data_IF_895442131695
#
_entry.id   IF_895442131695
#
_cell.length_a   1.000
_cell.length_b   1.000
_cell.length_c   1.000
_cell.angle_alpha   90.00
_cell.angle_beta   90.00
_cell.angle_gamma   90.00
#
_symmetry.space_group_name_H-M   'P 1'
#
loop_
_entity.id
_entity.type
_entity.pdbx_description
1 polymer ?
#
# COMPACT_ATOMS: atom_id res chain seq x y z
N UNK A 1 1.11 38.69 -16.29
CA UNK A 1 1.68 38.11 -14.85
C UNK A 1 2.65 37.21 -14.98
N UNK A 2 3.88 37.97 -14.59
CA UNK A 2 5.33 37.59 -13.92
C UNK A 2 5.40 36.45 -13.16
N UNK A 3 5.07 35.26 -12.75
CA UNK A 3 5.50 34.55 -11.41
C UNK A 3 6.54 35.27 -10.95
N UNK A 4 6.84 35.53 -9.94
CA UNK A 4 7.09 35.73 -9.00
C UNK A 4 8.79 34.53 -8.86
N UNK A 5 9.36 34.81 -9.09
CA UNK A 5 10.42 33.35 -8.95
C UNK A 5 10.70 33.24 -7.42
N UNK A 6 10.07 32.02 -7.17
CA UNK A 6 10.25 31.61 -5.91
C UNK A 6 12.11 31.92 -5.38
N UNK A 7 12.41 32.15 -3.92
CA UNK A 7 13.43 32.68 -3.55
C UNK A 7 14.52 31.11 -3.30
N UNK A 8 15.59 31.28 -4.22
CA UNK A 8 16.40 30.46 -3.72
C UNK A 8 17.10 30.40 -2.21
N UNK A 9 16.54 29.69 -1.29
CA UNK A 9 17.54 29.61 -0.32
C UNK A 9 18.49 28.54 0.02
N UNK A 10 19.86 30.07 0.70
CA UNK A 10 20.91 29.53 0.47
C UNK A 10 21.06 27.99 1.55
N UNK A 11 21.76 26.91 1.32
CA UNK A 11 21.92 26.01 2.49
C UNK A 11 22.73 26.30 3.69
N UNK A 12 23.71 27.44 3.78
CA UNK A 12 23.59 28.19 5.12
C UNK A 12 22.61 28.60 6.06
N UNK A 13 21.70 29.04 5.86
CA UNK A 13 20.39 29.44 6.30
C UNK A 13 19.40 28.24 6.94
N UNK A 14 19.58 26.99 5.78
CA UNK A 14 18.87 26.09 6.15
C UNK A 14 19.61 25.55 7.48
N UNK A 15 20.86 25.49 7.66
CA UNK A 15 21.82 24.71 8.86
C UNK A 15 21.99 25.19 10.13
N UNK A 16 21.04 26.62 9.70
CA UNK A 16 20.97 27.32 11.32
C UNK A 16 19.11 27.11 11.80
N UNK A 17 18.37 26.29 11.35
CA UNK A 17 17.40 25.94 11.83
C UNK A 17 17.91 24.53 13.16
N UNK A 18 17.59 25.16 14.34
CA UNK A 18 17.15 24.71 15.35
C UNK A 18 16.55 22.95 15.25
N UNK A 19 17.09 22.39 14.53
CA UNK A 19 16.91 20.50 14.42
C UNK A 19 17.99 19.61 15.04
N UNK A 20 16.89 19.09 16.20
CA UNK A 20 17.59 17.93 17.08
C UNK A 20 17.93 17.02 15.88
N UNK A 21 18.64 16.31 15.73
CA UNK A 21 19.09 15.26 14.83
C UNK A 21 19.47 14.17 16.05
N UNK A 22 18.21 13.76 16.47
CA UNK A 22 18.12 12.44 17.45
C UNK A 22 18.40 11.31 17.26
N UNK A 23 19.31 10.14 18.12
CA UNK A 23 20.02 9.25 16.91
C UNK A 23 18.65 7.97 17.35
N UNK A 24 17.63 8.43 17.99
CA UNK A 24 16.44 7.72 17.80
C UNK A 24 15.70 8.00 16.38
N UNK A 25 16.29 8.58 15.66
CA UNK A 25 15.67 8.71 14.09
C UNK A 25 16.03 7.65 13.26
N UNK A 26 17.23 7.11 13.63
CA UNK A 26 17.88 5.75 12.74
C UNK A 26 16.72 4.46 12.46
N UNK A 27 16.05 4.79 13.91
CA UNK A 27 14.73 3.25 14.08
C UNK A 27 13.76 3.77 13.05
N UNK A 28 13.37 4.94 12.85
CA UNK A 28 12.35 5.65 11.86
C UNK A 28 12.50 5.74 11.00
N UNK A 29 13.83 5.95 9.73
CA UNK A 29 14.15 5.68 9.21
C UNK A 29 14.40 4.51 8.81
N UNK A 30 14.58 3.11 9.46
CA UNK A 30 14.71 2.28 8.97
C UNK A 30 12.98 1.29 8.48
N UNK A 31 12.05 1.80 9.51
CA UNK A 31 10.78 1.69 9.50
C UNK A 31 10.02 2.16 8.29
N UNK A 32 10.43 3.27 8.03
CA UNK A 32 10.35 4.30 6.71
C UNK A 32 10.52 3.72 5.50
N UNK A 33 11.86 3.38 5.50
CA UNK A 33 12.33 2.36 3.80
C UNK A 33 11.35 1.24 3.73
N UNK A 34 11.12 0.14 5.17
CA UNK A 34 10.79 -0.67 5.14
C UNK A 34 9.18 -1.04 4.35
N UNK A 35 8.81 0.26 5.13
CA UNK A 35 7.31 0.46 4.43
C UNK A 35 6.97 1.06 2.94
N UNK A 36 8.16 1.42 2.53
CA UNK A 36 8.24 1.94 1.06
C UNK A 36 8.57 0.72 0.33
N UNK A 37 9.45 -0.45 0.85
CA UNK A 37 9.65 -1.08 -0.19
C UNK A 37 7.96 -2.53 -0.47
N UNK A 38 7.90 -2.28 0.92
CA UNK A 38 6.61 -3.48 1.27
C UNK A 38 5.61 -3.26 -0.11
N UNK A 39 4.99 -1.96 -0.06
CA UNK A 39 4.29 -0.76 -0.64
C UNK A 39 4.57 -0.99 -1.76
N UNK A 40 5.72 -0.80 -2.57
CA UNK A 40 6.17 -0.93 -3.49
C UNK A 40 6.26 -2.50 -4.55
N UNK A 41 6.20 -3.64 -3.33
CA UNK A 41 6.17 -4.75 -3.61
C UNK A 41 4.40 -5.21 -3.42
N UNK A 42 3.77 -4.82 -3.00
CA UNK A 42 2.53 -4.58 -3.04
C UNK A 42 1.54 -3.88 -4.90
N UNK A 43 2.03 -2.87 -4.99
CA UNK A 43 1.80 -2.30 -6.01
C UNK A 43 2.17 -3.18 -7.43
N UNK A 44 3.76 -3.55 -7.29
CA UNK A 44 4.43 -4.35 -8.41
C UNK A 44 3.59 -5.90 -9.00
N UNK A 45 3.85 -6.20 -7.36
CA UNK A 45 2.62 -7.46 -7.84
C UNK A 45 1.26 -7.87 -8.49
N UNK A 46 0.68 -6.80 -7.97
CA UNK A 46 -0.64 -5.94 -8.32
C UNK A 46 -1.06 -5.67 -9.59
N UNK A 47 -0.05 -5.10 -9.98
CA UNK A 47 0.01 -4.32 -10.82
C UNK A 47 0.55 -6.36 -12.55
N UNK A 48 1.55 -6.58 -11.62
CA UNK A 48 1.91 -7.90 -12.86
C UNK A 48 0.44 -8.37 -12.89
N UNK A 49 -0.21 -9.06 -12.09
CA UNK A 49 -1.05 -9.30 -12.59
C UNK A 49 -2.39 -8.83 -12.92
N UNK A 50 -2.88 -7.51 -12.79
CA UNK A 50 -3.75 -6.66 -13.61
C UNK A 50 -2.89 -6.66 -15.23
N UNK A 51 -1.79 -6.83 -15.66
CA UNK A 51 -1.32 -6.34 -16.83
C UNK A 51 -1.68 -8.21 -17.45
N UNK A 52 -1.09 -8.98 -16.53
CA UNK A 52 -1.84 -10.45 -16.74
C UNK A 52 -3.04 -10.62 -17.31
N UNK A 53 -3.99 -10.13 -16.45
CA UNK A 53 -4.95 -9.87 -17.02
C UNK A 53 -5.88 -9.44 -17.97
N UNK A 54 -5.07 -7.82 -18.12
CA UNK A 54 -5.52 -6.95 -19.17
C UNK A 54 -5.03 -7.60 -20.48
N UNK A 55 -3.79 -8.46 -20.63
CA UNK A 55 -2.91 -8.74 -21.81
C UNK A 55 -3.86 -10.63 -22.22
N UNK A 56 -4.17 -11.08 -21.50
CA UNK A 56 -4.70 -12.79 -21.55
C UNK A 56 -6.35 -12.61 -22.08
N UNK A 57 -6.68 -11.65 -21.50
CA UNK A 57 -8.76 -11.59 -21.31
C UNK A 57 -9.08 -9.84 -22.12
N UNK A 58 -8.11 -8.91 -22.04
CA UNK A 58 -8.59 -8.06 -22.99
C UNK A 58 -9.74 -7.21 -22.41
N UNK A 59 -10.26 -6.86 -20.84
CA UNK A 59 -11.64 -6.64 -20.51
C UNK A 59 -11.49 -5.30 -20.47
N UNK A 60 -12.68 -4.25 -20.99
CA UNK A 60 -13.14 -3.36 -21.42
C UNK A 60 -12.31 -2.05 -20.51
N UNK A 61 -12.56 -2.30 -18.70
CA UNK A 61 -12.02 -1.65 -18.05
C UNK A 61 -11.87 -2.37 -16.69
N UNK A 62 -10.57 -1.86 -15.93
CA UNK A 62 -10.28 -2.54 -14.73
C UNK A 62 -10.82 -1.85 -14.21
N UNK A 63 -11.91 -2.16 -13.03
CA UNK A 63 -12.88 -1.16 -12.34
C UNK A 63 -12.11 -1.27 -10.90
N UNK A 64 -12.19 -0.55 -9.99
CA UNK A 64 -11.78 -0.37 -8.58
C UNK A 64 -11.68 -1.76 -8.01
N UNK A 65 -12.61 -2.15 -8.15
CA UNK A 65 -12.93 -3.88 -7.55
C UNK A 65 -12.23 -4.71 -8.19
N UNK A 66 -11.83 -4.60 -9.41
CA UNK A 66 -11.22 -5.94 -9.97
C UNK A 66 -9.64 -4.87 -9.78
N UNK A 67 -9.08 -4.06 -9.85
CA UNK A 67 -7.98 -3.57 -8.72
C UNK A 67 -7.93 -3.56 -7.36
N UNK A 68 -8.84 -3.98 -7.03
CA UNK A 68 -8.64 -4.51 -5.15
C UNK A 68 -9.02 -5.96 -5.11
N UNK A 69 -8.75 -6.80 -6.74
CA UNK A 69 -9.06 -8.04 -6.39
C UNK A 69 -8.81 -9.07 -5.29
N UNK A 70 -7.66 -8.63 -4.03
CA UNK A 70 -7.11 -9.30 -3.12
C UNK A 70 -8.23 -9.50 -1.80
N UNK A 71 -9.19 -8.36 -2.36
CA UNK A 71 -11.12 -8.03 -1.47
C UNK A 71 -11.84 -9.20 -1.69
N UNK A 72 -11.65 -10.12 -3.06
CA UNK A 72 -13.24 -10.45 -3.57
C UNK A 72 -12.58 -12.02 -3.26
N UNK A 73 -13.63 -12.80 -3.54
CA UNK A 73 -13.41 -14.28 -3.38
C UNK A 73 -13.37 -14.69 -5.25
N UNK A 74 -12.77 -15.67 -5.18
CA UNK A 74 -12.83 -16.31 -6.50
C UNK A 74 -14.07 -15.65 -7.68
N UNK A 75 -15.01 -16.29 -6.69
CA UNK A 75 -16.68 -16.11 -7.64
C UNK A 75 -16.74 -14.62 -7.74
N UNK A 76 -16.36 -13.87 -6.74
CA UNK A 76 -16.93 -12.08 -7.35
C UNK A 76 -15.88 -12.17 -8.54
N UNK A 77 -14.46 -12.03 -8.46
CA UNK A 77 -13.36 -11.69 -9.52
C UNK A 77 -14.01 -12.12 -10.76
N UNK A 78 -14.58 -13.78 -10.77
CA UNK A 78 -14.97 -14.40 -12.36
C UNK A 78 -16.04 -13.08 -12.51
N UNK A 79 -16.77 -13.28 -11.67
CA UNK A 79 -18.01 -12.36 -12.22
C UNK A 79 -17.69 -10.72 -12.62
N UNK A 80 -17.16 -10.11 -11.64
CA UNK A 80 -16.78 -8.54 -12.20
C UNK A 80 -15.98 -8.92 -13.71
N UNK A 81 -15.27 -9.77 -14.04
CA UNK A 81 -14.65 -9.70 -14.98
C UNK A 81 -15.15 -9.58 -16.40
N UNK A 82 -16.61 -11.07 -15.60
CA UNK A 82 -17.64 -11.22 -17.05
C UNK A 82 -18.50 -10.03 -17.36
N UNK A 83 -18.45 -8.86 -16.00
CA UNK A 83 -18.85 -7.76 -16.32
C UNK A 83 -18.49 -6.84 -17.28
N UNK A 84 -17.22 -6.84 -17.32
CA UNK A 84 -16.26 -6.18 -18.61
C UNK A 84 -16.09 -6.72 -19.83
N UNK A 85 -17.01 -7.55 -20.21
CA UNK A 85 -17.14 -8.79 -21.25
C UNK A 85 -15.98 -9.58 -21.95
N UNK A 86 -15.46 -9.82 -20.58
CA UNK A 86 -14.51 -10.88 -20.67
C UNK A 86 -15.37 -12.40 -20.72
N UNK A 87 -15.06 -13.13 -21.86
CA UNK A 87 -16.00 -14.62 -22.21
C UNK A 87 -14.42 -15.75 -21.59
N UNK A 88 -14.98 -16.26 -20.21
CA UNK A 88 -14.09 -17.70 -19.75
C UNK A 88 -14.56 -18.82 -19.86
N UNK A 89 -14.23 -19.75 -20.30
CA UNK A 89 -14.84 -21.11 -20.20
C UNK A 89 -14.10 -21.94 -18.78
N UNK A 90 -14.97 -22.94 -18.48
CA UNK A 90 -14.85 -23.32 -17.31
C UNK A 90 -13.17 -23.85 -17.09
N UNK A 91 -12.73 -24.18 -17.98
CA UNK A 91 -11.28 -25.07 -18.13
C UNK A 91 -10.11 -23.57 -17.96
N UNK A 92 -10.60 -22.73 -18.17
CA UNK A 92 -9.60 -21.24 -18.23
C UNK A 92 -10.15 -21.00 -16.69
N UNK A 93 -11.36 -21.27 -16.40
CA UNK A 93 -11.91 -20.50 -14.86
C UNK A 93 -10.96 -21.71 -13.75
N UNK A 94 -10.79 -23.26 -14.09
CA UNK A 94 -10.16 -23.72 -13.41
C UNK A 94 -8.65 -23.69 -13.29
N UNK A 95 -8.35 -23.50 -14.46
CA UNK A 95 -6.48 -22.51 -14.40
C UNK A 95 -6.11 -21.49 -14.05
N UNK A 96 -7.06 -20.86 -13.60
CA UNK A 96 -7.17 -19.24 -13.36
C UNK A 96 -6.97 -19.40 -11.61
N UNK A 97 -8.15 -20.12 -11.23
CA UNK A 97 -7.96 -20.08 -9.65
C UNK A 97 -6.83 -20.04 -8.93
N UNK A 98 -5.72 -21.24 -9.39
CA UNK A 98 -4.48 -21.35 -8.38
C UNK A 98 -3.80 -20.13 -9.01
N UNK A 99 -3.69 -19.58 -9.60
CA UNK A 99 -2.85 -17.91 -9.98
C UNK A 99 -3.77 -16.99 -9.19
N UNK A 100 -5.08 -16.82 -9.25
CA UNK A 100 -5.85 -15.83 -8.25
C UNK A 100 -5.93 -16.17 -7.00
N UNK A 101 -5.46 -17.23 -6.41
CA UNK A 101 -5.73 -17.51 -4.79
C UNK A 101 -3.98 -17.16 -4.54
N UNK A 102 -2.96 -17.78 -5.05
CA UNK A 102 -1.71 -17.65 -4.98
C UNK A 102 -1.47 -16.00 -5.15
N UNK A 103 -1.83 -15.36 -5.82
CA UNK A 103 -1.96 -13.82 -5.84
C UNK A 103 -2.57 -12.85 -5.06
N UNK A 104 -3.57 -13.46 -4.32
CA UNK A 104 -4.49 -12.70 -3.44
C UNK A 104 -3.62 -13.08 -2.51
N UNK A 105 -3.00 -13.93 -1.68
CA UNK A 105 -2.64 -14.74 -0.66
C UNK A 105 -1.02 -13.96 -0.32
N UNK A 106 -0.53 -13.43 -1.55
CA UNK A 106 0.55 -13.23 -1.50
C UNK A 106 0.17 -11.54 -1.21
N UNK A 107 -0.56 -10.95 -1.86
CA UNK A 107 -1.21 -9.47 -1.43
C UNK A 107 -2.02 -9.39 -0.19
N UNK A 108 -2.18 -10.26 0.37
CA UNK A 108 -2.85 -10.35 1.77
C UNK A 108 -1.27 -9.98 2.94
N UNK A 109 -0.42 -11.20 2.74
CA UNK A 109 0.46 -11.14 2.95
C UNK A 109 1.41 -9.89 3.34
N UNK A 110 1.53 -9.12 2.19
CA UNK A 110 2.31 -8.20 2.49
C UNK A 110 1.45 -7.02 3.16
N UNK A 111 -0.48 -6.94 2.73
CA UNK A 111 -0.44 -5.74 3.67
C UNK A 111 -0.66 -6.09 5.16
N UNK A 112 -0.53 -7.67 5.91
CA UNK A 112 -0.87 -8.09 6.73
C UNK A 112 0.91 -7.55 7.43
N UNK A 113 1.76 -7.64 6.76
CA UNK A 113 3.32 -6.96 7.07
C UNK A 113 3.15 -5.31 7.34
N UNK A 114 2.39 -4.05 6.27
CA UNK A 114 2.55 -2.79 6.01
C UNK A 114 1.83 -2.46 7.44
N UNK A 115 0.71 -3.26 7.69
CA UNK A 115 -0.22 -3.21 8.92
C UNK A 115 0.43 -2.88 9.92
N UNK A 116 1.25 -4.37 10.16
CA UNK A 116 2.21 -4.89 11.30
C UNK A 116 3.51 -3.64 11.13
N UNK A 117 3.68 -2.77 10.50
CA UNK A 117 4.58 -2.12 10.43
C UNK A 117 4.37 -0.90 10.63
N UNK A 118 3.11 -0.15 10.17
CA UNK A 118 2.63 1.08 10.40
C UNK A 118 2.20 0.74 12.27
N UNK A 119 1.37 -0.23 12.62
CA UNK A 119 0.95 -0.32 14.14
C UNK A 119 2.52 -0.09 15.15
N UNK A 120 3.46 -0.78 14.53
CA UNK A 120 5.00 -0.77 14.89
C UNK A 120 5.23 0.52 15.45
N UNK A 121 5.14 1.46 14.14
CA UNK A 121 5.55 2.63 13.83
C UNK A 121 4.85 3.97 14.74
N UNK A 122 3.75 3.54 15.42
CA UNK A 122 2.61 4.36 16.12
C UNK A 122 3.20 4.31 17.28
N UNK A 123 3.49 3.28 17.89
CA UNK A 123 3.77 2.56 19.22
C UNK A 123 5.40 3.27 19.40
N UNK A 124 5.86 3.59 18.45
CA UNK A 124 7.30 4.12 18.93
C UNK A 124 6.97 5.33 18.47
N UNK A 125 5.94 6.17 18.07
CA UNK A 125 5.81 7.39 17.90
C UNK A 125 5.59 7.96 19.04
N UNK A 126 4.34 6.82 20.12
CA UNK A 126 4.11 7.47 21.08
C UNK A 126 4.66 7.44 22.22
N UNK A 127 5.40 6.54 22.16
CA UNK A 127 6.94 6.42 23.34
C UNK A 127 7.28 7.23 23.24
N UNK A 128 8.13 8.06 22.24
CA UNK A 128 8.62 9.03 22.47
C UNK A 128 8.08 10.38 22.74
N UNK A 129 7.06 10.35 22.07
CA UNK A 129 6.02 11.35 23.14
C UNK A 129 5.84 10.77 24.91
N UNK A 130 5.59 9.59 25.30
CA UNK A 130 5.51 9.51 26.72
C UNK A 130 4.10 9.79 26.86
N UNK A 131 3.05 9.10 25.74
CA UNK A 131 1.80 8.75 25.96
C UNK A 131 1.69 7.67 26.92
N UNK A 132 0.30 7.72 27.56
CA UNK A 132 -0.39 6.83 28.44
C UNK A 132 -0.99 6.01 27.46
N UNK A 133 -1.45 4.52 28.01
CA UNK A 133 -2.95 4.08 27.16
C UNK A 133 -3.94 4.58 26.57
N UNK A 134 -4.80 5.49 28.09
CA UNK A 134 -5.51 6.38 28.05
C UNK A 134 -5.51 7.17 26.48
N UNK A 135 -4.51 7.75 26.59
CA UNK A 135 -4.55 9.21 25.08
C UNK A 135 -4.13 8.28 24.06
N UNK A 136 -3.58 7.15 23.98
CA UNK A 136 -3.33 6.03 22.95
C UNK A 136 -5.07 5.56 22.51
N UNK A 137 -5.61 5.46 23.52
CA UNK A 137 -6.80 5.00 23.36
C UNK A 137 -7.53 6.26 22.58
N UNK A 138 -7.51 6.89 23.41
CA UNK A 138 -8.15 8.38 22.71
C UNK A 138 -7.71 8.93 21.39
N UNK A 139 -6.56 9.03 20.64
CA UNK A 139 -5.91 9.10 19.80
C UNK A 139 -6.38 7.90 18.54
N UNK A 140 -6.33 6.78 19.30
CA UNK A 140 -6.79 5.73 18.01
C UNK A 140 -8.30 5.77 18.01
N UNK A 141 -9.14 6.35 18.62
CA UNK A 141 -10.44 6.51 18.31
C UNK A 141 -11.33 5.37 18.51
N UNK A 142 -10.16 4.76 19.22
CA UNK A 142 -11.23 3.65 20.13
C UNK A 142 -12.18 4.03 21.04
N UNK A 143 -13.37 4.34 21.56
CA UNK A 143 -13.89 5.08 22.49
C UNK A 143 -15.47 4.26 22.02
#
# INVERSE_FOLDING_TARGET
MVGKPLAEVKVVFVERLPLIISSAQKNFIIKAENMLELNKHFYTGTQKFLRFIESSYHPKTLSTKLQAFHTLDFSEFVTELKKQNVKLSKQEEFGLLDLFEAQKNHALDLQEQIEQTDQKIDRMVYELYGLTEEEIWLVEGKS
#
